data_IF_123447083811
#
_entry.id   IF_123447083811
#
_cell.length_a   1.000
_cell.length_b   1.000
_cell.length_c   1.000
_cell.angle_alpha   90.00
_cell.angle_beta   90.00
_cell.angle_gamma   90.00
#
_symmetry.space_group_name_H-M   'P 1'
#
loop_
_entity.id
_entity.type
_entity.pdbx_description
1 polymer ?
#
# COMPACT_ATOMS: atom_id res chain seq x y z
N UNK A 1 12.69 -5.74 -0.45
CA UNK A 1 11.83 -6.08 0.94
C UNK A 1 11.39 -7.52 0.93
N UNK A 2 11.64 -8.34 1.69
CA UNK A 2 11.21 -10.02 1.89
C UNK A 2 9.51 -9.95 1.74
N UNK A 3 9.19 -11.05 1.56
CA UNK A 3 7.91 -12.06 1.84
C UNK A 3 7.79 -11.79 3.41
N UNK A 4 8.74 -11.51 4.45
CA UNK A 4 8.22 -11.58 5.87
C UNK A 4 8.38 -10.01 6.35
N UNK A 5 8.98 -9.32 5.49
CA UNK A 5 8.83 -7.65 6.38
C UNK A 5 7.61 -7.02 5.29
N UNK A 6 6.97 -7.77 3.94
CA UNK A 6 5.91 -7.60 3.30
C UNK A 6 4.90 -7.42 4.07
N UNK A 7 4.35 -8.99 4.94
CA UNK A 7 3.98 -9.25 5.58
C UNK A 7 3.43 -8.35 6.95
N UNK A 8 4.44 -7.91 7.51
CA UNK A 8 4.76 -7.52 8.59
C UNK A 8 4.57 -6.03 8.92
N UNK A 9 4.90 -5.25 7.67
CA UNK A 9 4.24 -4.35 7.40
C UNK A 9 2.50 -4.21 6.93
N UNK A 10 2.12 -4.65 6.07
CA UNK A 10 0.59 -4.62 5.89
C UNK A 10 -0.19 -4.99 7.18
N UNK A 11 0.23 -5.68 7.98
CA UNK A 11 -0.47 -6.14 9.53
C UNK A 11 -0.25 -4.41 10.18
N UNK A 12 0.69 -4.41 9.93
CA UNK A 12 1.08 -3.24 11.26
C UNK A 12 -0.16 -1.38 10.50
N UNK A 13 0.18 -1.73 9.21
CA UNK A 13 -1.07 -0.71 8.70
C UNK A 13 -2.08 -1.12 9.13
N UNK A 14 -2.76 -2.55 8.77
CA UNK A 14 -4.46 -3.05 9.52
C UNK A 14 -4.60 -2.72 10.41
N UNK A 15 -3.46 -3.17 11.90
CA UNK A 15 -3.84 -2.70 13.15
C UNK A 15 -3.93 -1.87 13.24
N UNK A 16 -2.98 -0.57 12.92
CA UNK A 16 -3.30 0.93 13.24
C UNK A 16 -4.48 1.72 12.44
N UNK A 17 -5.12 1.27 11.12
CA UNK A 17 -5.92 2.35 10.24
C UNK A 17 -7.04 1.54 10.36
N UNK A 18 -7.27 0.45 10.87
CA UNK A 18 -8.66 -0.54 10.88
C UNK A 18 -8.79 -0.82 11.66
N UNK A 19 -7.77 -1.56 12.95
CA UNK A 19 -8.38 -2.39 14.05
C UNK A 19 -8.25 -0.97 15.42
N UNK A 20 -7.47 0.03 15.03
CA UNK A 20 -7.50 1.16 16.34
C UNK A 20 -8.42 2.13 15.71
N UNK A 21 -8.38 2.51 14.43
CA UNK A 21 -9.44 3.67 14.29
C UNK A 21 -10.11 3.68 13.08
N UNK A 22 -10.40 2.46 12.80
CA UNK A 22 -11.13 2.09 11.80
C UNK A 22 -11.55 3.32 10.41
N UNK A 23 -10.68 3.31 10.33
CA UNK A 23 -9.85 4.39 8.86
C UNK A 23 -9.93 3.56 7.66
N UNK A 24 -10.99 3.91 7.17
CA UNK A 24 -10.25 2.68 5.54
C UNK A 24 -10.19 3.54 4.07
N UNK A 25 -10.14 4.77 4.45
CA UNK A 25 -9.50 5.13 3.49
C UNK A 25 -7.82 5.34 3.77
N UNK A 26 -7.63 6.17 5.06
CA UNK A 26 -6.10 5.84 5.35
C UNK A 26 -5.90 4.53 4.81
N UNK A 27 -6.04 3.51 5.42
CA UNK A 27 -5.80 1.85 4.84
C UNK A 27 -5.44 2.14 3.65
N UNK A 28 -6.29 2.41 2.49
CA UNK A 28 -6.52 2.21 1.53
C UNK A 28 -5.11 3.17 0.71
N UNK A 29 -4.71 4.23 1.02
CA UNK A 29 -3.62 5.00 1.07
C UNK A 29 -2.28 4.27 1.14
N UNK A 30 -2.16 3.60 2.49
CA UNK A 30 -0.85 3.38 3.26
C UNK A 30 -0.72 1.87 2.15
N UNK A 31 -2.10 1.27 1.94
CA UNK A 31 -1.58 -0.37 1.45
C UNK A 31 -1.78 -0.50 -0.24
N UNK A 32 -1.76 0.80 -0.99
CA UNK A 32 -1.45 0.87 -1.78
C UNK A 32 -0.01 1.27 -2.55
N UNK A 33 0.01 2.49 -1.52
CA UNK A 33 1.89 2.87 -1.21
C UNK A 33 2.99 1.59 -1.17
N UNK A 34 2.14 0.81 -0.42
CA UNK A 34 3.24 -0.54 0.23
C UNK A 34 3.38 -1.33 -1.08
N UNK A 35 2.31 -2.18 -1.53
CA UNK A 35 2.36 -2.64 -2.75
C UNK A 35 2.77 -2.13 -4.27
N UNK A 36 2.96 -0.45 -4.25
CA UNK A 36 3.72 -0.08 -5.56
C UNK A 36 5.40 0.30 -4.76
N UNK A 37 5.53 0.60 -3.51
CA UNK A 37 6.81 0.39 -3.01
C UNK A 37 7.47 -0.90 -3.76
N UNK A 38 6.71 -2.35 -3.58
CA UNK A 38 7.18 -3.72 -3.46
C UNK A 38 7.11 -3.39 -5.24
N UNK A 39 6.46 -3.31 -5.68
CA UNK A 39 6.53 -3.30 -7.60
C UNK A 39 7.64 -2.74 -8.13
N UNK A 40 7.95 -1.62 -7.59
CA UNK A 40 9.33 -0.52 -8.02
C UNK A 40 10.46 -1.30 -7.64
N UNK A 41 10.75 -1.97 -7.17
CA UNK A 41 11.73 -3.08 -5.77
C UNK A 41 11.70 -3.92 -6.98
N UNK A 42 10.56 -4.25 -7.54
CA UNK A 42 10.90 -5.61 -9.17
C UNK A 42 11.23 -4.97 -9.84
N UNK A 43 11.26 -3.50 -10.43
CA UNK A 43 11.53 -2.95 -11.88
C UNK A 43 10.62 -2.32 -12.62
N UNK A 44 8.99 -2.36 -11.54
CA UNK A 44 7.47 -1.91 -12.03
C UNK A 44 7.49 -0.66 -12.48
N UNK A 45 8.26 -0.02 -11.95
CA UNK A 45 8.01 0.94 -11.39
C UNK A 45 7.20 2.46 -12.89
N UNK A 46 7.54 1.46 -14.02
CA UNK A 46 6.68 2.87 -15.07
C UNK A 46 5.21 2.20 -15.16
N UNK A 47 4.96 1.03 -14.91
CA UNK A 47 3.45 0.57 -14.64
C UNK A 47 3.07 1.37 -13.46
N UNK A 48 3.58 1.01 -12.25
CA UNK A 48 3.50 2.17 -11.02
C UNK A 48 2.76 3.32 -11.17
N UNK A 49 3.96 4.15 -12.17
CA UNK A 49 3.47 5.19 -12.27
C UNK A 49 2.53 5.88 -12.87
N UNK A 50 1.87 4.85 -14.30
CA UNK A 50 0.57 5.20 -14.64
C UNK A 50 -0.40 4.90 -13.45
N UNK A 51 -0.32 4.04 -12.27
CA UNK A 51 -1.40 3.63 -11.20
C UNK A 51 -1.55 5.43 -10.54
N UNK A 52 -0.41 5.39 -10.20
CA UNK A 52 -0.20 6.89 -9.08
C UNK A 52 -0.82 7.61 -9.95
N UNK A 53 -0.64 7.95 -10.96
CA UNK A 53 -0.94 9.12 -11.95
C UNK A 53 -2.14 9.19 -12.15
N UNK A 54 -3.09 7.75 -12.30
CA UNK A 54 -4.71 8.14 -12.52
C UNK A 54 -5.26 8.15 -11.22
N UNK A 55 -6.61 8.96 -11.39
CA UNK A 55 -7.31 9.73 -10.41
C UNK A 55 -8.15 8.37 -9.66
N UNK A 56 -7.93 8.06 -8.21
CA UNK A 56 -8.30 6.95 -7.77
C UNK A 56 -9.35 7.46 -7.11
N UNK A 57 -10.12 6.76 -6.37
CA UNK A 57 -10.86 6.70 -5.40
C UNK A 57 -10.97 5.56 -3.89
N UNK A 58 -10.94 6.10 -2.81
CA UNK A 58 -10.18 5.65 -1.66
C UNK A 58 -11.16 5.76 -0.79
N UNK A 59 -12.65 5.80 -1.14
CA UNK A 59 -13.31 5.92 0.11
C UNK A 59 -14.26 4.51 0.57
#
# INVERSE_FOLDING_TARGET
MTKEEFYHKMLAIKEEFIDKRDDKEDFHYYTDNLMCDLLIELGYGQGVEVFLDTPKWYA
#
